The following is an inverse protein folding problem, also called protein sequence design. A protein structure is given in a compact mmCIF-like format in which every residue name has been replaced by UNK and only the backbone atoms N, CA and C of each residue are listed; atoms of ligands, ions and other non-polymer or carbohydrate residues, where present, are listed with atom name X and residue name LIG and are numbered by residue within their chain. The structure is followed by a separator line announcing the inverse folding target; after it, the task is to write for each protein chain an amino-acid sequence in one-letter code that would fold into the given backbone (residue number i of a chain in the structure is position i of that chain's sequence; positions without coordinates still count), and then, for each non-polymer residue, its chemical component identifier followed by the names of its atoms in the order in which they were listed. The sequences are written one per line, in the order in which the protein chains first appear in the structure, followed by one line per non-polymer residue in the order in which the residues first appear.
data_IF_996307007560
#
_entry.id   IF_996307007560
#
_cell.length_a   1.000
_cell.length_b   1.000
_cell.length_c   1.000
_cell.angle_alpha   90.00
_cell.angle_beta   90.00
_cell.angle_gamma   90.00
#
_symmetry.space_group_name_H-M   'P 1'
#
loop_
_entity.id
_entity.type
_entity.pdbx_description
1 polymer ?
#
# COMPACT_ATOMS: atom_id res chain seq x y z
N UNK A 1 4.73 -11.80 -2.28
CA UNK A 1 5.90 -11.41 -2.64
C UNK A 1 6.77 -11.20 -1.64
N UNK A 2 6.57 -9.77 -0.98
CA UNK A 2 7.51 -9.52 -0.23
C UNK A 2 7.34 -10.36 1.59
N UNK A 3 6.93 -11.96 1.78
CA UNK A 3 6.50 -12.20 2.95
C UNK A 3 8.02 -12.36 3.27
N UNK A 4 9.08 -13.11 2.92
CA UNK A 4 10.54 -13.33 3.50
C UNK A 4 11.24 -11.71 3.47
N UNK A 5 11.12 -10.93 2.75
CA UNK A 5 11.87 -9.53 2.67
C UNK A 5 11.47 -8.66 4.09
N UNK A 6 11.38 -9.20 5.44
CA UNK A 6 10.90 -8.42 6.53
C UNK A 6 11.98 -6.81 6.73
N UNK A 7 13.12 -7.04 5.97
CA UNK A 7 14.30 -5.95 6.58
C UNK A 7 13.80 -4.86 5.34
N UNK A 8 12.99 -5.20 4.41
CA UNK A 8 13.00 -4.14 3.37
C UNK A 8 12.28 -3.16 4.19
N UNK A 9 12.46 -1.69 3.92
CA UNK A 9 11.92 -0.52 4.66
C UNK A 9 11.44 0.52 3.65
N UNK A 10 11.74 0.31 2.32
CA UNK A 10 12.04 1.34 1.48
C UNK A 10 11.58 0.88 0.48
N UNK A 11 10.11 1.50 0.22
CA UNK A 11 9.29 1.04 -0.82
C UNK A 11 8.83 2.46 -2.29
N UNK A 12 9.54 3.00 -1.47
CA UNK A 12 9.21 4.74 -2.61
C UNK A 12 9.16 4.12 -4.14
N UNK A 13 7.83 4.85 -4.76
CA UNK A 13 8.22 4.48 -6.11
C UNK A 13 8.33 3.08 -6.34
N UNK A 14 8.25 2.19 -6.04
CA UNK A 14 8.41 0.83 -6.24
C UNK A 14 7.90 0.03 -7.19
N UNK A 15 6.43 0.51 -7.22
CA UNK A 15 5.41 0.41 -8.68
C UNK A 15 5.10 1.53 -9.50
N UNK A 16 5.61 2.58 -8.94
CA UNK A 16 5.18 3.32 -9.84
C UNK A 16 4.96 3.66 -10.77
N UNK A 17 3.46 4.24 -11.34
CA UNK A 17 3.24 4.23 -12.35
C UNK A 17 3.15 2.99 -13.74
N UNK A 18 3.47 1.26 -13.43
CA UNK A 18 3.30 0.65 -13.58
C UNK A 18 1.38 0.08 -13.68
N UNK A 19 1.05 1.17 -15.06
CA UNK A 19 -0.55 1.19 -15.40
C UNK A 19 -1.05 -0.17 -16.19
N UNK A 20 -0.30 -1.29 -16.43
CA UNK A 20 -0.69 -2.49 -16.74
C UNK A 20 -0.37 -3.67 -15.66
N UNK A 21 -0.08 -2.97 -14.48
CA UNK A 21 -0.16 -4.38 -13.18
C UNK A 21 -1.43 -4.65 -12.78
N UNK A 22 -1.76 -5.38 -12.65
CA UNK A 22 -2.43 -6.04 -11.90
C UNK A 22 -2.46 -5.80 -9.97
N UNK A 23 -2.93 -5.57 -9.00
CA UNK A 23 -2.11 -5.18 -8.29
C UNK A 23 -2.70 -6.49 -6.90
N UNK A 24 -2.54 -7.22 -6.56
CA UNK A 24 -2.71 -8.30 -5.84
C UNK A 24 -2.49 -8.17 -4.04
N UNK A 25 -3.55 -8.46 -3.47
CA UNK A 25 -3.55 -7.50 -1.90
C UNK A 25 -2.89 -8.54 -1.36
N UNK A 26 -2.20 -9.71 -1.49
CA UNK A 26 -1.00 -11.28 -0.81
C UNK A 26 0.50 -10.82 -1.09
N UNK A 27 0.75 -9.38 -1.89
CA UNK A 27 1.85 -9.43 -2.21
C UNK A 27 2.57 -8.91 -0.39
N UNK A 28 2.04 -8.75 0.10
CA UNK A 28 2.36 -8.58 1.99
C UNK A 28 1.35 -9.63 2.61
N UNK A 29 2.05 -9.88 3.37
CA UNK A 29 1.06 -10.86 4.74
C UNK A 29 -0.25 -9.77 5.33
N UNK A 30 -1.01 -11.00 5.38
CA UNK A 30 -2.24 -10.08 6.18
C UNK A 30 -2.08 -9.71 7.42
N UNK A 31 -2.48 -8.09 7.32
CA UNK A 31 -2.02 -7.48 8.51
C UNK A 31 -3.24 -7.72 9.74
N UNK A 32 -4.09 -8.34 9.48
CA UNK A 32 -5.35 -9.12 10.23
C UNK A 32 -4.45 -9.97 11.17
N UNK A 33 -3.85 -11.24 10.55
CA UNK A 33 -2.66 -11.86 11.45
C UNK A 33 -1.68 -11.48 11.48
N UNK A 34 -0.83 -10.35 11.00
CA UNK A 34 0.45 -10.39 11.23
C UNK A 34 0.40 -8.73 10.90
N UNK A 35 -0.07 -8.28 12.16
CA UNK A 35 -0.24 -6.51 12.39
C UNK A 35 0.98 -5.92 13.01
N UNK A 36 2.16 -6.98 13.68
CA UNK A 36 3.01 -5.99 14.15
C UNK A 36 4.44 -6.49 13.02
N UNK A 37 3.93 -6.68 11.79
CA UNK A 37 4.84 -7.15 10.58
C UNK A 37 6.33 -5.94 10.51
N UNK A 38 5.64 -4.70 10.59
CA UNK A 38 6.42 -3.29 10.21
C UNK A 38 6.88 -2.69 11.54
N UNK A 39 6.03 -3.79 12.60
CA UNK A 39 6.69 -2.76 14.43
C UNK A 39 7.94 -2.29 14.48
N UNK A 40 8.10 -1.53 14.82
CA UNK A 40 9.79 -0.30 15.12
C UNK A 40 10.34 -0.11 14.28
N UNK A 41 9.55 -0.10 12.30
CA UNK A 41 10.27 0.16 11.16
C UNK A 41 9.57 1.56 10.74
N UNK A 42 10.16 2.33 10.64
CA UNK A 42 9.76 3.86 9.50
C UNK A 42 9.55 3.49 8.46
N UNK A 43 8.43 3.30 7.46
CA UNK A 43 8.48 2.22 6.54
C UNK A 43 8.24 3.52 5.38
N UNK A 44 8.67 3.13 4.25
CA UNK A 44 8.31 4.43 3.27
C UNK A 44 7.75 3.85 1.53
N UNK A 45 6.42 4.46 1.58
CA UNK A 45 5.50 3.96 0.51
C UNK A 45 5.06 5.06 -0.24
N UNK A 46 6.20 6.32 -0.10
CA UNK A 46 5.44 7.16 -1.22
C UNK A 46 5.51 6.94 -2.70
N UNK A 47 4.16 7.15 -3.20
CA UNK A 47 3.69 6.58 -4.59
C UNK A 47 3.53 5.66 -4.71
N UNK A 48 4.40 4.79 -3.59
CA UNK A 48 4.70 2.93 -4.14
C UNK A 48 3.73 2.70 -5.63
N UNK A 49 1.94 2.95 -4.99
CA UNK A 49 1.43 2.00 -6.22
C UNK A 49 0.63 2.86 -6.83
N UNK A 50 1.30 4.07 -6.99
CA UNK A 50 0.61 5.42 -7.75
C UNK A 50 0.11 4.47 -8.85
N UNK A 51 -1.14 5.05 -9.97
CA UNK A 51 -1.43 5.10 -11.20
C UNK A 51 -1.34 3.63 -11.43
N UNK A 52 -1.41 2.46 -10.40
CA UNK A 52 -0.90 0.92 -10.84
C UNK A 52 -2.75 0.49 -11.75
N UNK A 53 -2.38 -0.28 -12.03
CA UNK A 53 -3.45 -1.22 -13.27
C UNK A 53 -4.55 0.05 -13.69
N UNK A 54 -3.92 1.22 -14.00
CA UNK A 54 -4.35 2.50 -14.80
C UNK A 54 -5.88 1.94 -15.87
N UNK A 55 -4.70 0.68 -16.74
CA UNK A 55 -5.03 0.51 -18.24
C UNK A 55 -5.42 -1.09 -18.16
N UNK A 56 -6.13 -1.46 -16.86
CA UNK A 56 -6.74 -2.57 -17.05
C UNK A 56 -8.28 -2.55 -17.17
N UNK A 57 -8.93 -3.76 -17.60
CA UNK A 57 -10.33 -3.34 -17.76
C UNK A 57 -11.01 -4.23 -16.45
N UNK A 58 -9.98 -4.65 -15.51
CA UNK A 58 -10.24 -5.63 -14.65
C UNK A 58 -9.54 -5.22 -13.18
N UNK A 59 -10.07 -4.65 -12.63
CA UNK A 59 -9.36 -4.06 -11.36
C UNK A 59 -8.42 -5.35 -10.41
N UNK A 60 -7.71 -5.01 -9.74
CA UNK A 60 -6.65 -6.14 -9.31
C UNK A 60 -7.28 -5.46 -7.74
N UNK A 61 -6.85 -6.03 -6.64
CA UNK A 61 -7.00 -5.14 -4.92
C UNK A 61 -5.68 -4.74 -4.45
N UNK A 62 -5.61 -3.73 -3.08
CA UNK A 62 -4.73 -2.94 -3.18
C UNK A 62 -4.44 -4.11 -1.48
N UNK A 63 -3.25 -4.39 -1.35
CA UNK A 63 -2.78 -4.66 0.12
C UNK A 63 -3.33 -3.42 0.95
N UNK A 64 -3.55 -4.40 2.61
CA UNK A 64 -4.19 -3.14 3.48
C UNK A 64 -3.30 -2.51 4.33
N UNK A 65 -2.57 -2.22 3.51
CA UNK A 65 -1.08 -1.65 4.15
C UNK A 65 -1.49 -0.83 5.68
N UNK A 66 -2.41 -0.29 5.59
CA UNK A 66 -2.86 1.15 6.55
C UNK A 66 -3.11 0.53 7.85
N UNK A 67 -3.68 -1.05 7.91
CA UNK A 67 -3.78 -1.98 9.04
C UNK A 67 -2.74 -2.88 9.55
N UNK A 68 -1.74 -2.89 9.25
CA UNK A 68 -0.23 -2.64 9.87
C UNK A 68 -0.20 -1.42 11.11
N UNK A 69 0.43 -1.98 11.90
CA UNK A 69 0.66 -1.39 13.28
C UNK A 69 1.77 -0.39 12.98
N UNK A 70 1.63 1.24 12.99
CA UNK A 70 2.28 2.35 12.08
C UNK A 70 1.91 2.92 11.00
N UNK A 71 0.70 1.87 10.44
CA UNK A 71 0.26 2.39 9.52
C UNK A 71 -1.04 3.58 9.51
N UNK A 72 -1.57 3.96 10.73
CA UNK A 72 -2.27 4.97 11.07
C UNK A 72 -3.90 4.43 10.91
N UNK A 73 -3.79 3.03 10.49
CA UNK A 73 -5.18 2.67 10.51
C UNK A 73 -6.55 3.22 9.76
N UNK A 74 -7.53 3.36 9.58
CA UNK A 74 -8.50 3.97 8.74
C UNK A 74 -8.65 5.68 8.78
N UNK A 75 -8.36 6.04 10.42
CA UNK A 75 -8.58 7.42 10.54
C UNK A 75 -7.20 8.19 10.97
N UNK A 76 -5.89 7.42 10.52
CA UNK A 76 -4.70 8.44 10.55
C UNK A 76 -4.40 8.67 11.92
N UNK A 77 -3.50 9.39 12.05
CA UNK A 77 -2.41 9.79 11.01
C UNK A 77 -1.54 8.75 11.03
N UNK A 78 -0.23 8.74 10.31
CA UNK A 78 0.78 7.88 10.24
C UNK A 78 2.51 8.93 10.15
N UNK A 79 3.28 8.18 10.90
CA UNK A 79 4.54 9.11 10.69
C UNK A 79 5.69 8.61 9.35
N UNK A 80 4.78 7.61 8.76
CA UNK A 80 5.74 6.72 7.93
C UNK A 80 5.40 8.09 6.51
N UNK A 81 5.91 8.15 5.12
CA UNK A 81 6.43 8.72 4.07
C UNK A 81 5.31 7.60 3.46
N UNK A 82 3.84 8.28 3.13
CA UNK A 82 2.81 7.57 2.46
C UNK A 82 2.45 8.28 1.32
N UNK A 83 2.87 9.58 1.25
CA UNK A 83 2.35 10.46 0.37
C UNK A 83 2.04 9.76 -1.27
N UNK A 84 0.82 9.85 -1.33
CA UNK A 84 0.16 9.44 -3.04
C UNK A 84 0.48 8.07 -2.70
N UNK A 85 0.33 7.19 -1.84
CA UNK A 85 0.79 5.59 -2.34
C UNK A 85 -0.25 4.88 -3.40
N UNK A 86 -1.57 5.36 -2.60
CA UNK A 86 -2.14 4.33 -3.74
C UNK A 86 -3.42 5.65 -4.40
N UNK A 87 -2.64 6.77 -5.01
CA UNK A 87 -3.15 8.08 -5.22
C UNK A 87 -3.80 7.19 -6.60
N UNK A 88 -4.86 7.18 -7.27
CA UNK A 88 -5.35 7.13 -8.56
C UNK A 88 -5.01 5.60 -9.20
N UNK A 89 -4.57 4.31 -8.33
CA UNK A 89 -4.57 3.03 -7.81
C UNK A 89 -6.46 2.59 -8.77
N UNK A 90 -5.68 1.87 -9.64
CA UNK A 90 -6.75 0.81 -10.50
C UNK A 90 -7.19 -0.28 -9.17
N UNK A 91 -8.03 -0.41 -8.43
CA UNK A 91 -8.23 -1.72 -7.40
C UNK A 91 -9.71 -1.56 -6.84
N UNK A 92 -9.91 -2.45 -6.75
CA UNK A 92 -11.79 -2.80 -6.33
C UNK A 92 -11.94 -2.54 -5.13
N UNK A 93 -10.82 -2.36 -4.22
CA UNK A 93 -10.92 -1.98 -2.76
C UNK A 93 -10.93 -0.41 -2.51
N UNK A 94 -10.39 0.80 -3.48
CA UNK A 94 -10.61 1.96 -3.81
C UNK A 94 -10.88 2.84 -2.61
N UNK A 95 -12.30 2.53 -2.60
CA UNK A 95 -12.99 3.36 -1.89
C UNK A 95 -12.88 3.08 -0.08
N UNK A 96 -11.82 1.68 0.42
CA UNK A 96 -11.83 1.46 1.57
C UNK A 96 -10.27 1.77 1.95
N UNK A 97 -9.67 2.52 1.24
CA UNK A 97 -8.08 3.23 1.04
C UNK A 97 -8.33 4.41 1.91
N UNK A 98 -8.03 4.49 3.08
CA UNK A 98 -7.96 6.10 3.42
C UNK A 98 -7.42 6.97 3.24
N UNK A 99 -8.07 8.16 3.23
CA UNK A 99 -7.90 9.28 2.45
C UNK A 99 -6.32 9.91 2.28
N UNK A 100 -5.69 9.71 3.41
CA UNK A 100 -4.19 9.81 3.73
C UNK A 100 -3.08 8.81 2.75
N UNK A 101 -3.56 7.88 2.70
CA UNK A 101 -2.75 7.16 1.99
C UNK A 101 -3.44 7.14 0.48
N UNK A 102 -4.44 7.82 -0.38
CA UNK A 102 -4.57 8.22 -1.24
C UNK A 102 -3.99 9.70 -1.94
N UNK A 103 -3.45 10.45 -1.27
CA UNK A 103 -3.09 11.75 -1.41
C UNK A 103 -4.01 12.25 -1.29
N UNK A 104 -5.44 12.85 -0.93
CA UNK A 104 -6.20 13.72 -0.59
C UNK A 104 -6.12 13.86 1.34
#
# INVERSE_FOLDING_TARGET
MFKYNREVSNFNQCFFSCHNLKLRSDIFPDPVTNPDLFAGKWMQFHTCFYEVGTNLSTPGTAPKLWLFNGGGGTAGPTTWPISSCFKDTNVTNYNSIPNHWKGL
#
